data_IF_199398574859
#
_entry.id   IF_199398574859
#
_cell.length_a   1.000
_cell.length_b   1.000
_cell.length_c   1.000
_cell.angle_alpha   90.00
_cell.angle_beta   90.00
_cell.angle_gamma   90.00
#
_symmetry.space_group_name_H-M   'P 1'
#
loop_
_entity.id
_entity.type
_entity.pdbx_description
1 polymer ?
#
# COMPACT_ATOMS: atom_id res chain seq x y z
N UNK A 1 48.08 21.48 -36.98
CA UNK A 1 49.13 20.22 -37.10
C UNK A 1 48.66 19.36 -37.21
N UNK A 2 48.97 18.30 -38.59
CA UNK A 2 49.11 17.00 -39.04
C UNK A 2 48.39 15.89 -38.40
N UNK A 3 47.27 15.40 -39.26
CA UNK A 3 46.99 14.02 -39.66
C UNK A 3 46.33 12.42 -38.85
N UNK A 4 45.88 12.05 -39.08
CA UNK A 4 45.17 11.49 -40.98
C UNK A 4 43.75 10.52 -40.18
N UNK A 5 42.90 10.13 -41.18
CA UNK A 5 42.10 8.91 -41.53
C UNK A 5 43.01 8.19 -42.64
N UNK A 6 42.24 7.09 -42.82
CA UNK A 6 41.22 6.28 -41.81
C UNK A 6 41.76 4.65 -42.15
N UNK A 7 41.20 3.70 -42.21
CA UNK A 7 40.25 2.49 -43.02
C UNK A 7 39.98 1.23 -42.19
N UNK A 8 38.87 0.75 -43.00
CA UNK A 8 38.42 -0.24 -42.34
C UNK A 8 38.50 -1.26 -43.29
N UNK A 9 37.83 -2.60 -43.43
CA UNK A 9 37.00 -4.09 -42.35
C UNK A 9 37.76 -5.39 -42.81
N UNK A 10 38.13 -5.80 -41.87
CA UNK A 10 37.75 -7.69 -42.39
C UNK A 10 37.68 -8.44 -41.02
N UNK A 11 37.44 -9.45 -40.72
CA UNK A 11 36.40 -10.54 -41.33
C UNK A 11 36.52 -11.57 -40.12
N UNK A 12 35.13 -12.01 -40.27
CA UNK A 12 34.42 -13.43 -39.82
C UNK A 12 35.45 -14.98 -40.16
N UNK A 13 35.81 -15.02 -38.88
CA UNK A 13 36.37 -16.53 -38.79
C UNK A 13 35.64 -17.30 -37.74
N UNK A 14 35.25 -18.39 -38.32
CA UNK A 14 34.35 -19.45 -37.55
C UNK A 14 35.69 -20.32 -36.88
N UNK A 15 35.08 -20.77 -35.70
CA UNK A 15 36.29 -21.98 -34.98
C UNK A 15 36.15 -23.38 -35.52
N UNK A 16 37.03 -24.35 -35.65
CA UNK A 16 37.06 -25.15 -36.27
C UNK A 16 37.02 -26.16 -35.12
N UNK A 17 36.29 -27.43 -35.33
CA UNK A 17 36.26 -28.97 -35.48
C UNK A 17 36.74 -30.06 -36.57
N UNK A 18 37.87 -30.58 -36.43
CA UNK A 18 38.35 -31.67 -36.44
C UNK A 18 37.24 -32.96 -37.66
N UNK A 19 37.87 -32.60 -38.85
CA UNK A 19 37.52 -33.84 -39.59
C UNK A 19 38.22 -34.90 -39.13
N UNK A 20 37.32 -36.13 -38.64
CA UNK A 20 37.81 -37.55 -38.64
C UNK A 20 37.98 -38.22 -39.86
N UNK A 21 38.29 -38.65 -40.79
CA UNK A 21 38.59 -39.44 -41.85
C UNK A 21 37.54 -40.64 -41.99
N UNK A 22 37.16 -40.89 -43.09
CA UNK A 22 36.40 -41.93 -43.34
C UNK A 22 37.00 -43.43 -43.97
N UNK A 23 37.15 -44.13 -43.49
CA UNK A 23 37.73 -45.31 -44.27
C UNK A 23 36.66 -46.14 -45.17
N UNK A 24 37.28 -46.63 -46.20
CA UNK A 24 36.11 -46.94 -47.77
C UNK A 24 35.55 -48.37 -47.21
N UNK A 25 34.23 -48.24 -48.33
CA UNK A 25 33.28 -48.79 -48.82
C UNK A 25 33.68 -50.07 -49.10
N UNK A 26 33.46 -51.33 -48.41
CA UNK A 26 33.76 -52.98 -48.98
C UNK A 26 31.59 -52.73 -49.30
N UNK A 27 31.77 -53.82 -50.70
CA UNK A 27 30.42 -53.49 -51.19
C UNK A 27 30.24 -54.88 -51.00
N UNK A 28 28.87 -55.34 -50.64
CA UNK A 28 28.26 -56.59 -50.92
C UNK A 28 27.05 -56.07 -50.79
N UNK A 29 26.57 -57.07 -52.60
CA UNK A 29 25.19 -56.97 -52.73
C UNK A 29 24.51 -57.69 -51.78
N UNK A 30 23.30 -57.61 -51.37
CA UNK A 30 22.64 -58.18 -50.74
C UNK A 30 20.75 -57.39 -51.18
N UNK A 31 19.65 -58.71 -51.58
CA UNK A 31 18.33 -58.54 -52.44
C UNK A 31 17.10 -57.39 -51.82
N UNK A 32 16.55 -56.93 -52.32
CA UNK A 32 15.64 -56.07 -52.20
C UNK A 32 14.79 -56.14 -51.22
N UNK A 33 14.85 -56.15 -50.13
CA UNK A 33 13.77 -56.22 -48.66
C UNK A 33 12.59 -55.64 -48.70
N UNK A 34 11.62 -55.95 -49.27
CA UNK A 34 10.06 -55.48 -49.24
C UNK A 34 9.62 -55.46 -47.55
N UNK A 35 10.27 -54.23 -47.05
CA UNK A 35 9.60 -54.14 -45.80
C UNK A 35 8.65 -52.85 -45.73
N UNK A 36 7.72 -52.96 -45.74
CA UNK A 36 6.18 -51.87 -45.31
C UNK A 36 6.77 -51.19 -44.31
N UNK A 37 7.19 -49.93 -43.88
CA UNK A 37 7.08 -49.36 -42.50
C UNK A 37 5.96 -50.06 -41.75
N UNK A 38 6.13 -50.02 -40.87
CA UNK A 38 4.69 -50.51 -39.89
C UNK A 38 4.04 -48.59 -39.79
N UNK A 39 2.91 -48.07 -39.88
CA UNK A 39 2.35 -46.79 -39.63
C UNK A 39 2.76 -46.36 -38.03
N UNK A 40 3.41 -45.48 -38.04
CA UNK A 40 3.81 -44.88 -37.05
C UNK A 40 2.96 -43.95 -36.17
N UNK A 41 2.44 -44.91 -35.09
CA UNK A 41 1.21 -44.30 -34.18
C UNK A 41 1.95 -43.21 -33.33
N UNK A 42 1.03 -41.81 -34.22
CA UNK A 42 1.28 -40.98 -33.09
C UNK A 42 1.04 -41.03 -32.02
N UNK A 43 1.31 -41.55 -30.68
CA UNK A 43 0.97 -41.19 -29.80
C UNK A 43 0.77 -40.11 -29.44
N UNK A 44 -0.31 -39.68 -29.11
CA UNK A 44 -0.93 -38.40 -28.81
C UNK A 44 0.01 -38.15 -27.50
N UNK A 45 1.11 -37.45 -27.20
CA UNK A 45 1.49 -36.91 -25.91
C UNK A 45 0.39 -36.35 -24.43
N UNK A 46 -0.11 -37.16 -23.81
CA UNK A 46 -1.06 -37.03 -22.59
C UNK A 46 -0.52 -35.69 -21.72
N UNK A 47 0.51 -35.41 -21.79
CA UNK A 47 2.00 -33.93 -21.24
C UNK A 47 1.18 -32.64 -21.40
N UNK A 48 0.65 -32.46 -22.61
CA UNK A 48 0.28 -30.77 -22.92
C UNK A 48 -1.38 -30.58 -22.27
N UNK A 49 -1.93 -32.01 -22.63
CA UNK A 49 -3.01 -31.89 -21.98
C UNK A 49 -3.20 -31.87 -20.86
N UNK A 50 -2.36 -32.47 -19.82
CA UNK A 50 -2.05 -32.15 -18.49
C UNK A 50 -1.89 -30.92 -17.96
N UNK A 51 -0.75 -29.96 -18.56
CA UNK A 51 -0.61 -29.19 -17.94
C UNK A 51 -1.86 -28.23 -18.25
N UNK A 52 -2.11 -28.45 -19.64
CA UNK A 52 -3.45 -27.42 -19.86
C UNK A 52 -4.63 -27.65 -18.62
N UNK A 53 -4.90 -28.70 -17.96
CA UNK A 53 -5.83 -28.41 -16.84
C UNK A 53 -5.09 -28.29 -15.91
N UNK A 54 -4.00 -28.57 -15.29
CA UNK A 54 -3.04 -27.63 -14.11
C UNK A 54 -3.53 -26.07 -14.30
N UNK A 55 -3.03 -25.59 -15.77
CA UNK A 55 -3.07 -24.51 -15.82
C UNK A 55 -4.87 -23.63 -15.82
N UNK A 56 -5.46 -24.36 -16.34
CA UNK A 56 -7.06 -23.74 -16.04
C UNK A 56 -7.42 -23.69 -14.62
N UNK A 57 -7.13 -24.95 -13.82
CA UNK A 57 -7.31 -24.94 -12.24
C UNK A 57 -6.10 -23.84 -11.73
N UNK A 58 -5.13 -23.46 -11.80
CA UNK A 58 -4.53 -21.92 -11.39
C UNK A 58 -5.47 -21.12 -11.83
N UNK A 59 -5.78 -20.98 -12.97
CA UNK A 59 -6.70 -19.22 -13.29
C UNK A 59 -7.92 -19.60 -12.63
N UNK A 60 -8.44 -20.62 -12.00
CA UNK A 60 -10.08 -20.91 -11.57
C UNK A 60 -9.12 -20.31 -9.91
N UNK A 61 -8.56 -20.87 -9.48
CA UNK A 61 -7.97 -20.59 -7.92
C UNK A 61 -7.36 -19.11 -8.31
N UNK A 62 -6.85 -18.68 -9.21
CA UNK A 62 -6.51 -17.03 -8.80
C UNK A 62 -7.82 -16.06 -9.03
N UNK A 63 -8.65 -16.29 -10.21
CA UNK A 63 -9.98 -16.23 -10.20
C UNK A 63 -10.86 -15.95 -8.89
N UNK A 64 -11.01 -16.84 -8.12
CA UNK A 64 -11.46 -17.37 -6.97
C UNK A 64 -11.49 -16.40 -6.04
N UNK A 65 -9.80 -16.29 -5.60
CA UNK A 65 -9.56 -15.12 -4.36
C UNK A 65 -9.46 -14.04 -5.02
N UNK A 66 -9.78 -13.27 -6.33
CA UNK A 66 -9.50 -12.03 -7.07
C UNK A 66 -11.44 -11.82 -6.50
N UNK A 67 -11.81 -12.63 -6.83
CA UNK A 67 -13.59 -12.65 -6.95
C UNK A 67 -14.00 -12.54 -4.81
N UNK A 68 -13.48 -13.08 -4.21
CA UNK A 68 -13.39 -12.94 -2.67
C UNK A 68 -13.08 -11.61 -2.61
N UNK A 69 -11.52 -11.00 -3.21
CA UNK A 69 -11.05 -9.81 -2.70
C UNK A 69 -12.03 -8.74 -2.76
N UNK A 70 -12.81 -8.80 -3.79
CA UNK A 70 -13.54 -7.72 -4.91
C UNK A 70 -14.71 -7.96 -3.72
N UNK A 71 -15.28 -8.93 -3.82
CA UNK A 71 -16.52 -8.92 -2.35
C UNK A 71 -16.14 -8.00 -0.99
N UNK A 72 -14.90 -8.32 -0.50
CA UNK A 72 -14.82 -7.87 0.46
C UNK A 72 -14.36 -6.25 0.46
N UNK A 73 -13.65 -5.60 -0.73
CA UNK A 73 -13.66 -4.14 -0.72
C UNK A 73 -14.58 -3.93 -1.21
N UNK A 74 -15.78 -4.38 -1.64
CA UNK A 74 -17.42 -4.08 -1.51
C UNK A 74 -17.86 -3.87 -0.20
N UNK A 75 -17.58 -4.79 0.26
CA UNK A 75 -18.90 -4.35 2.21
C UNK A 75 -17.67 -3.19 2.51
N UNK A 76 -16.52 -3.62 2.92
CA UNK A 76 -16.36 -2.05 3.61
C UNK A 76 -16.57 -1.01 2.96
N UNK A 77 -16.58 -0.80 1.86
CA UNK A 77 -16.88 0.21 0.65
C UNK A 77 -18.37 0.80 1.68
N UNK A 78 -19.09 -0.20 1.32
CA UNK A 78 -20.69 -0.16 2.11
C UNK A 78 -21.17 -0.07 3.26
N UNK A 79 -20.25 -0.72 4.09
CA UNK A 79 -19.89 -0.53 5.47
C UNK A 79 -19.81 1.22 6.30
N UNK A 80 -18.49 1.48 5.08
CA UNK A 80 -18.15 3.16 5.68
C UNK A 80 -19.21 4.03 5.12
N UNK A 81 -19.52 3.95 3.73
CA UNK A 81 -20.61 4.69 3.02
C UNK A 81 -22.12 4.57 3.83
N UNK A 82 -22.53 3.78 4.69
CA UNK A 82 -23.35 3.78 5.73
C UNK A 82 -23.02 4.15 6.88
N UNK A 83 -22.09 4.09 7.58
CA UNK A 83 -21.42 4.69 8.53
C UNK A 83 -21.33 6.24 8.43
N UNK A 84 -20.95 6.86 7.26
CA UNK A 84 -21.05 8.46 6.74
C UNK A 84 -22.37 8.98 6.53
N UNK A 85 -23.71 8.19 6.24
CA UNK A 85 -24.50 8.48 5.77
C UNK A 85 -25.68 8.03 7.29
N UNK A 86 -25.19 8.29 7.97
CA UNK A 86 -26.00 7.62 9.49
C UNK A 86 -25.77 8.35 10.53
N UNK A 87 -24.41 8.64 10.86
CA UNK A 87 -23.51 9.06 11.72
C UNK A 87 -23.18 11.06 11.49
N UNK A 88 -22.93 10.87 10.20
CA UNK A 88 -22.87 12.22 9.83
C UNK A 88 -23.74 13.43 9.16
N UNK A 89 -24.70 14.07 9.78
CA UNK A 89 -25.49 14.38 10.33
C UNK A 89 -25.93 15.94 8.68
N UNK A 90 -24.93 16.52 9.23
CA UNK A 90 -24.72 17.88 8.07
C UNK A 90 -22.90 17.85 8.33
N UNK A 91 -22.34 19.06 7.06
CA UNK A 91 -21.36 19.76 7.90
C UNK A 91 -21.87 21.36 8.14
N UNK A 92 -20.59 22.06 9.39
CA UNK A 92 -21.12 22.89 9.73
C UNK A 92 -20.44 23.95 8.88
N UNK A 93 -20.11 25.43 9.31
CA UNK A 93 -20.44 26.68 7.95
C UNK A 93 -18.94 26.60 7.63
N UNK A 94 -17.88 25.90 7.92
CA UNK A 94 -16.38 25.48 7.33
C UNK A 94 -16.18 24.53 6.55
N UNK A 95 -17.43 23.67 6.53
CA UNK A 95 -17.44 22.29 5.63
C UNK A 95 -16.90 20.72 6.41
N UNK A 96 -17.13 20.96 7.81
CA UNK A 96 -16.76 20.16 8.68
C UNK A 96 -17.66 19.37 9.20
N UNK A 97 -18.02 18.08 8.98
CA UNK A 97 -18.55 16.92 9.42
C UNK A 97 -19.29 17.26 10.97
N UNK A 98 -20.28 17.39 10.63
CA UNK A 98 -20.85 17.16 12.30
C UNK A 98 -21.63 15.47 12.50
N UNK A 99 -20.43 14.93 13.77
CA UNK A 99 -20.56 13.91 14.16
C UNK A 99 -21.83 13.43 15.30
N UNK A 100 -22.44 12.46 15.05
CA UNK A 100 -23.09 11.90 16.47
C UNK A 100 -22.65 10.48 16.67
N UNK A 101 -21.58 11.27 17.92
CA UNK A 101 -20.76 10.43 18.88
C UNK A 101 -21.98 9.28 19.79
N UNK A 102 -23.00 9.48 19.93
CA UNK A 102 -23.56 9.17 20.67
C UNK A 102 -24.21 7.61 19.88
N UNK A 103 -24.55 8.06 18.36
CA UNK A 103 -25.06 6.91 17.81
C UNK A 103 -23.69 6.01 17.19
N UNK A 104 -22.52 6.66 17.40
CA UNK A 104 -21.31 5.70 16.67
C UNK A 104 -21.24 5.09 17.83
N UNK A 105 -21.23 5.18 19.23
CA UNK A 105 -20.84 4.57 20.02
C UNK A 105 -21.66 3.39 20.47
N UNK A 106 -22.78 3.63 20.08
CA UNK A 106 -23.85 2.24 20.07
C UNK A 106 -23.68 1.22 19.31
N UNK A 107 -22.90 1.46 18.40
CA UNK A 107 -22.74 0.32 17.39
C UNK A 107 -20.98 -0.10 17.57
N UNK A 108 -20.17 0.82 17.87
CA UNK A 108 -19.13 0.79 18.69
C UNK A 108 -18.76 1.52 19.87
N UNK A 109 -18.25 0.73 20.69
CA UNK A 109 -18.17 1.72 21.91
C UNK A 109 -16.67 1.90 22.47
N UNK A 110 -15.73 1.57 21.23
CA UNK A 110 -14.05 1.62 20.76
C UNK A 110 -14.32 2.83 20.20
N UNK A 111 -15.26 3.52 20.07
CA UNK A 111 -14.89 5.18 19.15
C UNK A 111 -14.17 5.88 20.02
N UNK A 112 -13.06 6.54 19.49
CA UNK A 112 -12.62 7.69 20.10
C UNK A 112 -12.72 9.28 19.66
N UNK A 113 -12.46 8.60 17.90
CA UNK A 113 -12.71 10.22 17.32
C UNK A 113 -13.12 9.82 15.94
N UNK A 114 -13.18 11.18 14.89
CA UNK A 114 -13.14 11.19 13.89
C UNK A 114 -12.52 11.75 12.42
N UNK A 115 -12.16 11.11 11.64
CA UNK A 115 -10.75 12.07 10.88
C UNK A 115 -11.45 12.44 9.45
N UNK A 116 -11.05 13.42 8.91
CA UNK A 116 -11.90 14.44 8.15
C UNK A 116 -10.62 14.52 7.78
N UNK A 117 -10.17 14.70 5.64
CA UNK A 117 -9.68 15.70 4.88
C UNK A 117 -10.37 16.38 3.80
N UNK A 118 -10.69 17.56 4.07
CA UNK A 118 -11.31 18.14 2.61
C UNK A 118 -10.84 17.35 1.27
N UNK A 119 -11.46 17.32 0.43
CA UNK A 119 -11.16 17.16 -0.91
C UNK A 119 -10.04 15.51 -1.22
N UNK A 120 -10.37 14.92 0.09
CA UNK A 120 -10.03 13.45 0.05
C UNK A 120 -11.12 12.26 0.37
N UNK A 121 -10.75 11.18 0.02
CA UNK A 121 -11.86 10.96 0.85
C UNK A 121 -11.50 10.07 2.05
N UNK A 122 -10.92 10.66 2.64
CA UNK A 122 -10.28 10.58 4.23
C UNK A 122 -12.01 11.19 4.35
N UNK A 123 -12.69 10.35 5.16
CA UNK A 123 -13.98 10.47 6.18
C UNK A 123 -14.61 9.29 7.13
N UNK A 124 -13.76 9.32 7.85
CA UNK A 124 -13.84 8.10 8.64
C UNK A 124 -14.00 8.12 10.40
N UNK A 125 -14.35 7.06 10.94
CA UNK A 125 -14.64 6.78 12.40
C UNK A 125 -13.25 7.00 12.80
N UNK A 126 -12.89 6.81 13.94
CA UNK A 126 -11.64 6.52 14.49
C UNK A 126 -11.44 5.57 16.04
N UNK A 127 -10.93 4.50 15.99
CA UNK A 127 -11.15 3.79 17.08
C UNK A 127 -10.49 3.01 17.70
N UNK A 128 -10.21 2.95 19.13
CA UNK A 128 -9.31 2.25 19.85
C UNK A 128 -9.45 1.06 20.76
N UNK A 129 -8.09 0.34 20.97
CA UNK A 129 -8.44 -0.76 21.61
C UNK A 129 -6.94 -0.97 22.21
N UNK A 130 -7.26 -2.07 22.90
CA UNK A 130 -5.63 -2.61 24.07
C UNK A 130 -4.28 -3.09 23.25
N UNK A 131 -4.87 -2.99 21.74
CA UNK A 131 -3.32 -3.28 20.60
C UNK A 131 -3.61 -2.52 19.36
N UNK A 132 -2.50 -3.02 18.70
CA UNK A 132 -2.55 -2.20 17.14
C UNK A 132 -2.87 -3.28 16.28
N UNK A 133 -3.49 -4.67 16.30
CA UNK A 133 -3.42 -5.93 15.50
C UNK A 133 -5.12 -5.80 15.48
N UNK A 134 -6.28 -5.86 16.03
CA UNK A 134 -7.65 -5.57 16.07
C UNK A 134 -7.98 -5.15 14.74
N UNK A 135 -7.70 -4.16 14.61
CA UNK A 135 -8.34 -3.28 13.58
C UNK A 135 -7.66 -3.53 12.40
N UNK A 136 -6.50 -3.57 12.15
CA UNK A 136 -6.32 -4.07 10.42
C UNK A 136 -6.75 -4.96 9.74
N UNK A 137 -7.57 -6.26 10.81
CA UNK A 137 -9.03 -7.05 9.99
C UNK A 137 -10.04 -7.12 10.41
N UNK A 138 -10.23 -5.94 10.89
CA UNK A 138 -12.08 -5.68 11.46
C UNK A 138 -12.21 -4.39 11.21
N UNK A 139 -13.96 -4.13 10.37
CA UNK A 139 -14.41 -3.56 10.54
C UNK A 139 -14.92 -2.48 11.61
N UNK A 140 -15.15 -1.19 11.05
CA UNK A 140 -15.81 -0.20 12.43
C UNK A 140 -16.76 -1.14 13.02
N UNK A 141 -17.74 -1.79 12.69
CA UNK A 141 -18.70 -2.37 13.37
C UNK A 141 -18.46 -4.01 14.09
N UNK A 142 -17.09 -4.50 13.64
CA UNK A 142 -16.43 -5.48 14.43
C UNK A 142 -16.49 -6.44 13.16
N UNK A 143 -17.06 -6.09 12.21
CA UNK A 143 -17.14 -7.34 10.91
C UNK A 143 -15.65 -8.05 10.08
N UNK A 144 -15.27 -9.25 10.29
CA UNK A 144 -13.97 -9.40 9.96
C UNK A 144 -13.59 -9.00 8.38
N UNK A 145 -12.79 -8.08 7.91
CA UNK A 145 -12.43 -7.94 6.45
C UNK A 145 -11.25 -7.18 6.28
N UNK A 146 -10.23 -7.15 5.51
CA UNK A 146 -9.11 -6.79 5.46
C UNK A 146 -8.53 -5.72 4.90
N UNK A 147 -10.08 -4.62 4.75
CA UNK A 147 -9.56 -3.05 4.27
C UNK A 147 -9.83 -2.62 6.04
N UNK A 148 -9.89 -3.12 6.98
CA UNK A 148 -9.58 -3.20 8.63
C UNK A 148 -10.98 -2.18 9.00
N UNK A 149 -9.87 -1.45 9.93
CA UNK A 149 -10.63 0.38 10.06
C UNK A 149 -9.93 1.63 10.46
N UNK A 150 -9.66 2.52 10.62
CA UNK A 150 -8.78 3.46 10.75
C UNK A 150 -8.51 3.60 12.39
N UNK A 151 -7.63 3.60 13.44
CA UNK A 151 -7.29 3.25 14.81
C UNK A 151 -6.33 4.43 15.05
N UNK A 152 -6.44 4.79 16.40
CA UNK A 152 -5.61 5.39 17.07
C UNK A 152 -4.48 3.87 17.63
N UNK A 153 -3.37 4.31 18.03
CA UNK A 153 -2.12 3.61 18.60
C UNK A 153 -3.00 3.28 20.05
N UNK A 154 -2.53 1.90 20.65
CA UNK A 154 -3.18 1.14 22.02
C UNK A 154 -2.53 2.57 22.75
N UNK A 155 -1.13 3.04 22.77
CA UNK A 155 -0.13 3.31 23.57
C UNK A 155 -0.25 4.64 23.62
N UNK A 156 -1.17 5.66 22.94
CA UNK A 156 -1.57 6.98 22.62
C UNK A 156 -3.14 6.92 24.02
N UNK A 157 -3.26 8.26 24.46
CA UNK A 157 -4.22 8.23 25.48
C UNK A 157 -5.53 8.62 24.80
N UNK A 158 -6.82 7.79 24.79
CA UNK A 158 -7.76 8.06 24.59
C UNK A 158 -7.97 9.85 24.69
N UNK A 159 -9.21 10.53 24.23
CA UNK A 159 -9.48 10.16 22.93
C UNK A 159 -8.46 10.76 21.45
N UNK A 160 -6.85 10.95 22.03
CA UNK A 160 -6.25 11.07 21.46
C UNK A 160 -6.13 13.07 21.27
N UNK A 161 -5.10 13.67 20.68
CA UNK A 161 -4.62 15.05 20.77
C UNK A 161 -4.56 15.55 22.74
N UNK A 162 -4.09 14.13 23.80
CA UNK A 162 -3.79 14.37 24.91
C UNK A 162 -2.58 14.36 24.95
N UNK A 163 -2.07 13.10 24.39
CA UNK A 163 -0.34 13.24 24.19
C UNK A 163 0.37 14.08 23.47
N UNK A 164 1.48 14.51 23.39
CA UNK A 164 2.38 15.34 22.37
C UNK A 164 2.03 14.75 20.84
N UNK A 165 2.18 13.46 20.64
CA UNK A 165 1.76 12.73 19.27
C UNK A 165 0.85 11.97 19.68
N UNK A 166 -0.36 11.92 19.15
CA UNK A 166 -1.41 11.22 18.40
C UNK A 166 -1.31 10.20 17.17
N UNK A 167 -1.12 9.22 17.15
CA UNK A 167 -0.54 8.10 16.17
C UNK A 167 -1.94 7.77 15.31
N UNK A 168 -2.58 7.72 14.33
CA UNK A 168 -3.66 7.37 13.69
C UNK A 168 -3.02 6.23 12.40
N UNK A 169 -3.58 5.27 12.72
CA UNK A 169 -3.31 4.04 11.54
C UNK A 169 -4.33 3.87 10.32
N UNK A 170 -4.28 3.69 9.30
CA UNK A 170 -5.01 3.24 8.19
C UNK A 170 -4.33 2.60 7.13
N UNK A 171 -5.09 1.39 6.63
CA UNK A 171 -4.61 0.61 5.02
C UNK A 171 -4.12 1.99 4.19
N UNK A 172 -3.73 1.50 3.46
CA UNK A 172 -3.16 1.77 1.99
C UNK A 172 -4.12 0.94 0.86
N UNK A 173 -5.28 1.19 0.54
CA UNK A 173 -6.10 0.27 0.21
C UNK A 173 -5.91 0.52 -1.87
N UNK A 174 -5.41 -0.30 -2.39
CA UNK A 174 -5.27 -0.71 -3.78
C UNK A 174 -6.85 0.01 -4.58
N UNK A 175 -8.22 0.06 -4.05
CA UNK A 175 -9.29 1.04 -4.58
C UNK A 175 -8.88 2.62 -3.97
N UNK A 176 -7.94 2.99 -3.78
CA UNK A 176 -7.94 4.27 -2.95
C UNK A 176 -8.40 5.14 -2.29
N UNK A 177 -8.98 3.92 -1.30
CA UNK A 177 -10.00 3.66 0.28
C UNK A 177 -8.51 4.21 1.22
N UNK A 178 -9.20 4.75 2.55
CA UNK A 178 -8.91 4.56 3.87
C UNK A 178 -7.58 5.71 3.59
N UNK A 179 -6.55 5.32 4.36
CA UNK A 179 -5.33 6.10 3.79
C UNK A 179 -3.94 6.37 2.83
N UNK A 180 -5.12 5.73 1.41
CA UNK A 180 -4.40 5.60 0.46
C UNK A 180 -3.98 6.80 0.05
N UNK A 181 -4.58 7.95 0.03
CA UNK A 181 -3.90 9.23 -0.64
C UNK A 181 -2.82 9.77 0.50
N UNK A 182 -2.47 8.96 1.41
CA UNK A 182 -1.65 9.57 2.21
C UNK A 182 0.00 9.62 1.85
N UNK A 183 -0.37 8.04 1.19
CA UNK A 183 1.31 7.37 0.13
C UNK A 183 1.22 8.90 -1.15
N UNK A 184 0.31 9.69 -1.67
CA UNK A 184 0.54 10.38 -2.89
C UNK A 184 1.02 11.55 -2.21
N UNK A 185 0.77 12.09 -1.07
CA UNK A 185 1.32 13.28 -0.40
C UNK A 185 3.30 13.30 -0.26
N UNK A 186 4.04 11.94 -0.61
CA UNK A 186 5.54 12.41 -0.77
C UNK A 186 5.33 13.26 -1.91
N UNK A 187 4.46 13.45 -3.18
CA UNK A 187 4.62 13.94 -3.88
C UNK A 187 4.21 15.70 -3.57
N UNK A 188 5.05 16.76 -3.43
CA UNK A 188 4.71 17.90 -2.57
C UNK A 188 3.58 18.70 -3.34
N UNK A 189 3.49 18.73 -4.94
CA UNK A 189 2.00 19.40 -5.19
C UNK A 189 0.50 18.81 -4.68
N UNK A 190 0.44 17.39 -4.49
CA UNK A 190 -0.47 16.65 -3.84
C UNK A 190 -0.08 17.14 -2.51
N UNK A 191 0.82 16.86 -1.35
CA UNK A 191 0.81 17.47 0.13
C UNK A 191 0.07 18.88 0.09
N UNK A 192 0.57 19.81 -0.73
CA UNK A 192 0.04 21.14 -0.84
C UNK A 192 -1.18 21.48 -1.01
N UNK A 193 -2.21 20.23 -1.40
CA UNK A 193 -3.35 20.53 -2.06
C UNK A 193 -3.95 19.84 -0.60
N UNK A 194 -3.78 19.57 0.23
CA UNK A 194 -4.27 19.00 1.64
C UNK A 194 -3.77 20.29 2.46
N UNK A 195 -4.50 21.27 2.15
CA UNK A 195 -4.57 22.20 3.29
C UNK A 195 -4.27 22.05 5.08
N UNK A 196 -5.95 21.22 5.11
CA UNK A 196 -6.56 20.81 6.56
C UNK A 196 -6.30 19.67 6.38
N UNK A 197 -6.59 18.92 7.71
CA UNK A 197 -6.70 17.80 8.07
C UNK A 197 -7.27 18.00 9.72
N UNK A 198 -8.73 17.53 9.79
CA UNK A 198 -9.37 17.75 10.87
C UNK A 198 -9.47 16.51 11.46
N UNK A 199 -9.26 16.37 13.27
CA UNK A 199 -9.43 15.37 14.32
C UNK A 199 -10.49 15.67 15.25
N UNK A 200 -11.87 15.00 14.80
CA UNK A 200 -12.80 15.34 15.57
C UNK A 200 -13.08 14.65 17.00
N UNK A 201 -13.51 14.75 18.17
CA UNK A 201 -13.67 14.00 19.14
C UNK A 201 -15.24 14.41 19.77
N UNK A 202 -15.49 13.79 20.47
CA UNK A 202 -16.86 14.31 21.34
C UNK A 202 -16.84 15.65 21.55
N UNK A 203 -15.78 16.26 22.28
CA UNK A 203 -15.76 17.25 23.04
C UNK A 203 -15.07 18.19 22.49
N UNK A 204 -14.79 17.95 21.35
CA UNK A 204 -13.33 18.96 20.21
C UNK A 204 -13.26 18.75 18.92
N UNK A 205 -13.27 20.01 18.03
CA UNK A 205 -12.74 19.55 16.41
C UNK A 205 -11.70 20.65 17.10
N UNK A 206 -10.26 19.42 16.21
CA UNK A 206 -9.14 20.28 16.11
C UNK A 206 -8.71 20.18 14.95
N UNK A 207 -8.91 21.05 14.12
CA UNK A 207 -8.05 21.86 12.69
C UNK A 207 -6.54 21.74 12.82
N UNK A 208 -5.97 20.63 12.02
CA UNK A 208 -5.08 20.24 12.16
C UNK A 208 -4.23 21.03 10.48
N UNK A 209 -2.91 21.07 10.16
CA UNK A 209 -2.43 21.41 9.10
C UNK A 209 -1.37 20.70 8.53
N UNK A 210 -0.82 20.16 8.06
CA UNK A 210 -0.19 18.95 7.26
C UNK A 210 1.66 19.85 7.39
N UNK A 211 2.18 18.83 7.68
CA UNK A 211 3.81 19.52 8.31
C UNK A 211 5.07 18.93 7.50
N UNK A 212 4.82 17.82 6.55
CA UNK A 212 5.48 16.57 6.25
C UNK A 212 5.18 15.59 6.14
N UNK A 213 5.42 14.81 5.27
CA UNK A 213 5.67 13.68 4.76
C UNK A 213 6.86 12.76 4.55
N UNK A 214 7.04 11.71 5.28
CA UNK A 214 8.26 10.80 5.23
C UNK A 214 8.03 9.46 5.12
N UNK A 215 8.68 9.13 4.64
CA UNK A 215 8.80 7.43 4.07
C UNK A 215 10.02 7.05 4.82
N UNK A 216 9.31 5.85 6.42
CA UNK A 216 10.18 5.05 7.35
C UNK A 216 9.64 3.88 7.34
N UNK A 217 11.08 2.96 7.80
CA UNK A 217 10.85 1.40 7.67
C UNK A 217 10.18 1.04 8.57
N UNK A 218 9.41 0.04 8.35
CA UNK A 218 8.91 -0.66 9.76
C UNK A 218 8.94 -1.12 10.92
N UNK A 219 10.29 -0.66 11.16
CA UNK A 219 10.92 -0.64 12.48
C UNK A 219 11.23 0.97 12.58
N UNK A 220 10.82 2.05 12.53
CA UNK A 220 10.84 3.27 12.93
C UNK A 220 9.71 3.63 14.08
N UNK A 221 10.08 3.26 15.52
CA UNK A 221 9.46 3.01 16.61
C UNK A 221 9.14 4.53 16.92
N UNK A 222 9.42 5.84 16.85
CA UNK A 222 9.80 6.83 17.29
C UNK A 222 7.93 7.79 16.45
N UNK A 223 7.77 6.92 15.62
CA UNK A 223 6.18 7.16 15.00
C UNK A 223 5.18 6.65 15.53
N UNK A 224 5.60 6.09 17.06
CA UNK A 224 4.56 5.80 17.85
C UNK A 224 4.67 5.85 19.61
N UNK A 225 5.85 7.29 19.26
CA UNK A 225 5.91 7.87 20.74
C UNK A 225 5.05 9.00 21.21
N UNK A 226 4.46 8.49 22.14
CA UNK A 226 3.34 9.32 22.79
C UNK A 226 3.96 10.66 23.23
N UNK A 227 4.87 10.52 24.03
CA UNK A 227 5.36 11.43 24.86
C UNK A 227 7.14 11.60 24.76
N UNK A 228 7.37 12.50 24.68
CA UNK A 228 8.92 12.71 24.27
C UNK A 228 10.02 12.98 25.34
N UNK A 229 11.27 12.81 25.78
CA UNK A 229 11.74 13.41 26.63
C UNK A 229 11.79 15.32 26.76
N UNK A 230 12.04 15.74 27.68
CA UNK A 230 12.81 17.11 27.75
C UNK A 230 12.07 17.92 27.10
N UNK A 231 12.16 18.99 27.53
CA UNK A 231 11.21 20.11 27.14
C UNK A 231 11.50 20.85 25.65
N UNK A 232 12.33 20.15 25.07
CA UNK A 232 12.36 19.67 23.50
C UNK A 232 12.57 18.38 22.63
N UNK A 233 12.36 17.99 23.62
CA UNK A 233 11.96 16.69 22.90
C UNK A 233 11.11 16.59 21.68
N UNK A 234 9.88 16.75 21.15
CA UNK A 234 9.12 17.04 20.25
C UNK A 234 9.72 17.74 19.39
N UNK A 235 10.03 18.76 19.74
CA UNK A 235 10.99 19.72 18.87
C UNK A 235 12.06 19.00 17.82
N UNK A 236 12.81 18.29 19.01
CA UNK A 236 14.28 17.38 18.24
C UNK A 236 13.06 16.53 16.85
N UNK A 237 12.13 15.55 17.91
CA UNK A 237 11.94 14.39 16.96
C UNK A 237 11.13 15.22 15.74
N UNK A 238 10.13 16.62 15.69
CA UNK A 238 9.91 17.07 14.44
C UNK A 238 10.83 17.66 13.40
N UNK A 239 12.17 18.28 14.26
CA UNK A 239 13.35 18.34 13.22
C UNK A 239 14.02 17.54 12.58
N UNK A 240 13.95 16.29 13.15
CA UNK A 240 14.39 15.21 12.22
C UNK A 240 13.71 14.21 11.34
N UNK A 241 12.49 14.65 11.59
CA UNK A 241 11.43 14.24 10.69
C UNK A 241 11.04 15.01 9.33
N UNK A 242 11.52 16.83 9.83
CA UNK A 242 11.76 17.17 8.64
C UNK A 242 13.24 17.19 8.18
N UNK A 243 14.12 16.31 8.40
CA UNK A 243 15.39 15.80 7.96
C UNK A 243 14.80 14.44 6.88
N UNK A 244 15.48 14.48 5.85
CA UNK A 244 14.89 13.43 4.55
C UNK A 244 13.40 13.01 4.34
N UNK A 245 12.63 14.16 4.82
CA UNK A 245 11.26 14.09 4.35
C UNK A 245 11.24 14.16 3.08
N UNK A 246 10.15 13.23 2.41
CA UNK A 246 9.37 13.56 1.13
C UNK A 246 9.16 14.59 0.34
N UNK A 247 7.89 15.57 1.21
CA UNK A 247 6.92 16.49 0.91
C UNK A 247 7.21 17.37 2.45
N UNK A 248 7.32 18.87 2.22
CA UNK A 248 7.47 19.61 3.57
C UNK A 248 6.71 20.94 3.43
N UNK A 249 6.02 21.36 4.88
CA UNK A 249 5.35 22.88 3.96
C UNK A 249 6.58 24.11 4.38
N UNK A 250 6.04 24.77 3.69
CA UNK A 250 7.08 25.74 3.38
C UNK A 250 7.11 26.98 4.90
N UNK A 251 6.34 27.20 5.47
CA UNK A 251 7.27 27.49 6.97
C UNK A 251 7.18 26.10 8.16
N UNK A 252 7.48 24.82 7.72
CA UNK A 252 7.56 23.39 8.37
C UNK A 252 8.66 23.67 9.65
N UNK A 253 10.06 24.46 9.66
CA UNK A 253 10.90 24.83 10.35
C UNK A 253 10.27 25.62 11.68
N UNK A 254 9.34 26.81 11.51
CA UNK A 254 8.89 27.79 12.52
C UNK A 254 8.00 26.83 13.11
N UNK A 255 6.84 26.24 12.55
CA UNK A 255 5.65 25.45 12.89
C UNK A 255 6.15 24.41 13.74
N UNK A 256 7.38 23.63 13.48
CA UNK A 256 7.70 22.73 14.65
C UNK A 256 8.93 23.03 15.73
N UNK A 257 9.24 24.43 15.85
CA UNK A 257 9.71 24.91 16.90
C UNK A 257 8.74 25.20 18.01
N UNK A 258 7.30 25.63 17.86
CA UNK A 258 6.49 25.96 17.94
C UNK A 258 5.60 25.15 18.52
N UNK A 259 5.61 23.97 17.91
CA UNK A 259 4.24 22.53 18.18
C UNK A 259 4.49 22.51 19.55
N UNK A 260 3.06 21.90 20.26
CA UNK A 260 3.20 21.68 21.85
C UNK A 260 2.26 20.30 21.40
N UNK A 261 1.53 19.84 20.33
CA UNK A 261 1.63 18.56 19.70
C UNK A 261 0.98 18.61 18.55
N UNK A 262 1.20 17.37 17.91
CA UNK A 262 1.37 16.68 16.43
C UNK A 262 -0.28 15.59 16.12
N UNK A 263 -0.21 15.67 15.60
CA UNK A 263 -1.25 13.69 14.44
C UNK A 263 -0.02 13.48 13.85
N UNK A 264 0.32 12.16 13.48
CA UNK A 264 0.96 11.35 12.89
C UNK A 264 0.08 10.66 11.99
N UNK A 265 -0.41 10.43 10.94
CA UNK A 265 -1.13 9.49 10.27
C UNK A 265 -0.66 8.28 9.67
N UNK A 266 -0.27 7.49 10.08
CA UNK A 266 0.78 6.00 9.57
C UNK A 266 -0.18 5.26 8.47
N UNK A 267 0.66 4.35 7.35
CA UNK A 267 -0.29 3.99 6.61
C UNK A 267 0.86 3.70 6.03
N UNK A 268 1.05 1.86 5.08
CA UNK A 268 2.05 1.44 3.88
C UNK A 268 1.75 1.73 3.07
N UNK A 269 3.24 1.87 2.55
CA UNK A 269 3.78 2.57 1.07
C UNK A 269 3.62 1.22 0.16
N UNK A 270 2.66 0.97 -0.78
CA UNK A 270 2.74 0.19 -2.14
C UNK A 270 4.30 0.48 -2.33
N UNK A 271 5.38 -0.69 -2.52
CA UNK A 271 6.64 -0.82 -2.98
C UNK A 271 6.14 -0.73 -4.57
N UNK A 272 6.20 0.07 -5.77
CA UNK A 272 6.16 -0.30 -6.97
C UNK A 272 7.96 0.01 -7.44
#
# INVERSE_FOLDING_TARGET
AKHCRPDTPAAYRPSSYSTAKKSPRSSAHTAPSSYTEPPRKKRRSVVPILLIIIGIGLIVAAAAIFINAQIGYRQASESYQKIEKQYVSDKDASGVPIIDFNALAQTNPEVVGWIYAPGTNINYPVVQTNNNSKYLNTLFDGTANASGAIFLDSDDTAPGMVDQQTTIYGHHMNDGSMFNVISDTTDQATFDSMEYVYYITRDATYKLRPLATKVVEDTYAKARTPNFEGADGLKNYLSEMLDGASAVASDATDRAASATKIVTLVTCRSLI
#
